data_IF_511946760844
#
_entry.id   IF_511946760844
#
_cell.length_a   1.000
_cell.length_b   1.000
_cell.length_c   1.000
_cell.angle_alpha   90.00
_cell.angle_beta   90.00
_cell.angle_gamma   90.00
#
_symmetry.space_group_name_H-M   'P 1'
#
loop_
_entity.id
_entity.type
_entity.pdbx_description
1 polymer ?
#
# COMPACT_ATOMS: atom_id res chain seq x y z
N UNK A 1 -66.84 109.09 34.73
CA UNK A 1 -67.91 108.23 35.21
C UNK A 1 -68.03 108.48 36.81
N UNK A 2 -69.43 107.90 37.27
CA UNK A 2 -69.88 108.18 38.56
C UNK A 2 -69.57 107.22 39.43
N UNK A 3 -67.78 107.80 40.12
CA UNK A 3 -67.85 106.82 41.39
C UNK A 3 -68.58 106.53 42.39
N UNK A 4 -68.91 105.46 42.69
CA UNK A 4 -69.83 104.80 43.92
C UNK A 4 -68.70 104.77 44.84
N UNK A 5 -69.37 104.80 45.70
CA UNK A 5 -68.90 105.13 47.36
C UNK A 5 -69.57 104.01 48.07
N UNK A 6 -68.66 102.65 48.38
CA UNK A 6 -69.20 102.12 49.51
C UNK A 6 -68.50 102.09 50.60
N UNK A 7 -69.43 101.73 51.52
CA UNK A 7 -68.60 102.06 53.18
C UNK A 7 -68.45 100.30 53.16
N UNK A 8 -67.50 100.02 53.61
CA UNK A 8 -67.26 98.39 53.57
C UNK A 8 -67.16 98.45 55.18
N UNK A 9 -67.78 97.66 56.38
CA UNK A 9 -67.34 97.42 57.74
C UNK A 9 -67.02 95.99 58.00
N UNK A 10 -65.46 96.19 58.77
CA UNK A 10 -65.07 94.70 58.92
C UNK A 10 -65.24 94.55 60.39
N UNK A 11 -65.79 93.40 60.81
CA UNK A 11 -66.34 92.95 61.71
C UNK A 11 -64.65 92.38 62.93
N UNK A 12 -64.15 92.46 62.24
CA UNK A 12 -62.83 91.82 63.10
C UNK A 12 -62.09 92.40 62.41
N UNK A 13 -61.75 93.37 63.58
CA UNK A 13 -60.35 94.95 63.57
C UNK A 13 -59.37 94.09 63.23
N UNK A 14 -58.68 93.05 63.79
CA UNK A 14 -57.32 93.06 64.14
C UNK A 14 -56.90 92.26 62.50
N UNK A 15 -57.92 91.80 61.90
CA UNK A 15 -57.53 90.96 60.12
C UNK A 15 -57.51 92.16 58.79
N UNK A 16 -58.31 93.69 59.92
CA UNK A 16 -58.45 94.46 59.10
C UNK A 16 -56.85 95.52 59.14
N UNK A 17 -56.81 95.29 60.44
CA UNK A 17 -54.96 95.41 61.02
C UNK A 17 -54.06 94.80 60.06
N UNK A 18 -54.10 93.67 60.24
CA UNK A 18 -52.98 92.57 59.43
C UNK A 18 -52.84 92.87 57.68
N UNK A 19 -53.94 93.16 57.54
CA UNK A 19 -54.50 93.50 55.98
C UNK A 19 -53.83 95.01 55.79
N UNK A 20 -53.94 95.73 56.20
CA UNK A 20 -53.40 97.06 56.32
C UNK A 20 -51.77 96.91 56.63
N UNK A 21 -50.74 96.35 57.37
CA UNK A 21 -50.00 96.26 58.04
C UNK A 21 -49.00 95.22 56.66
N UNK A 22 -50.07 94.10 56.24
CA UNK A 22 -48.83 93.46 55.28
C UNK A 22 -49.64 94.39 53.54
N UNK A 23 -49.88 95.06 53.18
CA UNK A 23 -50.50 95.92 52.03
C UNK A 23 -49.20 97.14 52.24
N UNK A 24 -48.87 97.69 53.70
CA UNK A 24 -47.72 98.42 53.86
C UNK A 24 -46.19 97.72 53.71
N UNK A 25 -45.85 96.55 54.15
CA UNK A 25 -45.04 95.55 53.99
C UNK A 25 -44.85 95.65 52.27
N UNK A 26 -45.89 95.18 52.07
CA UNK A 26 -45.37 94.93 50.30
C UNK A 26 -45.14 96.19 49.28
N UNK A 27 -45.86 97.14 49.67
CA UNK A 27 -46.07 98.73 48.86
C UNK A 27 -45.56 100.07 49.49
N UNK A 28 -44.54 99.29 50.89
CA UNK A 28 -44.15 100.95 51.74
C UNK A 28 -44.70 101.47 51.57
N UNK A 29 -46.46 101.58 51.63
CA UNK A 29 -47.56 102.55 52.21
C UNK A 29 -48.84 101.66 51.87
N UNK A 30 -50.19 102.27 52.81
CA UNK A 30 -51.18 102.09 52.52
C UNK A 30 -52.40 102.75 51.58
N UNK A 31 -51.66 103.93 51.23
CA UNK A 31 -52.60 105.30 50.69
C UNK A 31 -52.14 104.95 49.12
N UNK A 32 -53.74 104.70 49.12
CA UNK A 32 -53.93 104.44 47.05
C UNK A 32 -53.78 103.32 47.05
N UNK A 33 -53.42 102.38 48.03
CA UNK A 33 -53.41 100.44 47.11
C UNK A 33 -54.53 100.40 48.15
N UNK A 34 -54.92 100.23 49.15
CA UNK A 34 -56.37 99.58 49.59
C UNK A 34 -57.34 99.52 48.59
N UNK A 35 -57.50 100.84 47.77
CA UNK A 35 -58.59 101.09 47.17
C UNK A 35 -58.66 99.92 46.33
N UNK A 36 -57.04 99.84 45.13
CA UNK A 36 -57.03 99.17 44.26
C UNK A 36 -57.04 97.60 44.63
N UNK A 37 -56.73 96.91 45.83
CA UNK A 37 -56.54 96.19 46.48
C UNK A 37 -57.66 95.32 46.99
N UNK A 38 -58.55 96.20 47.38
CA UNK A 38 -60.40 95.97 47.11
C UNK A 38 -60.80 95.76 46.09
N UNK A 39 -60.59 96.53 44.81
CA UNK A 39 -61.49 96.56 43.66
C UNK A 39 -60.73 94.78 43.20
N UNK A 40 -59.43 94.78 43.27
CA UNK A 40 -58.88 93.68 42.68
C UNK A 40 -59.54 92.35 43.49
N UNK A 41 -59.83 92.39 44.56
CA UNK A 41 -60.63 91.31 45.51
C UNK A 41 -62.02 90.89 45.44
N UNK A 42 -62.58 91.98 45.11
CA UNK A 42 -64.01 92.23 44.45
C UNK A 42 -63.86 91.54 42.88
N UNK A 43 -63.30 92.18 42.27
CA UNK A 43 -63.20 91.39 40.90
C UNK A 43 -62.68 89.77 40.54
N UNK A 44 -61.83 89.74 41.89
CA UNK A 44 -61.54 88.02 41.76
C UNK A 44 -62.89 86.94 42.45
N UNK A 45 -63.57 88.23 43.35
CA UNK A 45 -65.10 87.42 43.75
C UNK A 45 -66.06 87.37 42.90
N UNK A 46 -66.14 88.13 41.79
CA UNK A 46 -67.30 88.18 41.05
C UNK A 46 -66.32 87.18 39.27
N UNK A 47 -65.56 86.59 39.66
CA UNK A 47 -64.60 86.31 38.82
C UNK A 47 -64.64 85.12 38.86
N UNK A 48 -64.58 84.76 40.19
CA UNK A 48 -64.76 83.03 41.09
C UNK A 48 -65.74 83.07 42.26
N UNK A 49 -67.03 83.25 41.93
CA UNK A 49 -67.64 83.41 42.82
C UNK A 49 -68.01 82.69 44.13
N UNK A 50 -67.07 81.29 43.42
CA UNK A 50 -67.49 79.81 44.66
C UNK A 50 -66.21 79.96 45.33
N UNK A 51 -65.20 80.63 45.34
CA UNK A 51 -63.62 80.21 46.03
C UNK A 51 -63.93 81.12 47.31
N UNK A 52 -65.08 80.39 48.19
CA UNK A 52 -65.50 80.05 49.81
C UNK A 52 -63.80 79.82 50.24
N UNK A 53 -63.94 80.09 51.86
CA UNK A 53 -62.54 80.07 52.32
C UNK A 53 -62.64 78.54 52.63
N UNK A 54 -64.30 77.44 52.40
CA UNK A 54 -63.89 76.28 52.51
C UNK A 54 -63.48 75.89 51.34
N UNK A 55 -64.07 76.34 50.52
CA UNK A 55 -62.79 75.93 48.79
C UNK A 55 -61.32 76.13 49.12
N UNK A 56 -60.97 77.00 49.27
CA UNK A 56 -59.86 77.36 49.67
C UNK A 56 -58.98 76.38 50.67
N UNK A 57 -59.65 76.24 51.77
CA UNK A 57 -58.89 75.08 52.51
C UNK A 57 -58.85 73.33 51.78
N UNK A 58 -59.76 73.10 51.06
CA UNK A 58 -59.98 72.05 50.30
C UNK A 58 -58.74 71.82 49.22
N UNK A 59 -58.72 73.15 48.49
CA UNK A 59 -57.54 73.41 47.28
C UNK A 59 -56.00 73.06 48.08
N UNK A 60 -55.76 73.85 49.46
CA UNK A 60 -54.82 73.83 49.85
C UNK A 60 -54.80 71.63 50.63
N UNK A 61 -55.58 71.31 51.24
CA UNK A 61 -55.22 69.66 51.12
C UNK A 61 -55.34 69.40 50.49
N UNK A 62 -55.75 69.40 49.01
CA UNK A 62 -55.30 68.57 47.56
C UNK A 62 -54.29 69.16 47.19
N UNK A 63 -53.40 70.09 47.40
CA UNK A 63 -52.25 70.81 46.90
C UNK A 63 -51.50 69.77 47.95
N UNK A 64 -51.11 69.77 49.07
CA UNK A 64 -50.61 69.18 50.43
C UNK A 64 -50.18 67.96 50.07
N UNK A 65 -51.93 66.82 49.72
CA UNK A 65 -51.87 65.56 48.91
C UNK A 65 -50.81 65.24 47.37
N UNK A 66 -51.36 66.33 47.09
CA UNK A 66 -50.40 66.20 45.41
C UNK A 66 -49.00 66.53 45.61
N UNK A 67 -48.41 67.23 46.57
CA UNK A 67 -47.16 67.28 46.72
C UNK A 67 -46.69 65.88 48.00
N UNK A 68 -47.18 65.37 48.32
CA UNK A 68 -46.72 63.92 49.06
C UNK A 68 -46.78 62.87 48.05
N UNK A 69 -47.98 62.85 46.96
CA UNK A 69 -47.68 62.17 46.02
C UNK A 69 -46.39 62.06 44.70
N UNK A 70 -45.88 63.32 44.96
CA UNK A 70 -44.80 63.82 44.18
C UNK A 70 -43.60 63.39 44.74
N UNK A 71 -43.54 63.40 46.28
CA UNK A 71 -42.46 62.93 46.76
C UNK A 71 -42.16 61.48 47.19
N UNK A 72 -43.41 61.03 46.94
CA UNK A 72 -43.46 60.00 46.84
C UNK A 72 -42.82 59.17 45.30
N UNK A 73 -43.04 59.69 44.61
CA UNK A 73 -42.83 59.02 43.19
C UNK A 73 -41.63 59.45 43.21
N UNK A 74 -41.10 60.85 43.22
CA UNK A 74 -39.89 61.37 43.11
C UNK A 74 -38.74 60.26 44.25
N UNK A 75 -39.00 59.43 45.09
CA UNK A 75 -38.18 58.95 46.41
C UNK A 75 -38.59 57.57 45.24
N UNK A 76 -39.68 56.73 44.49
CA UNK A 76 -39.62 55.80 43.88
C UNK A 76 -38.79 55.55 42.47
N UNK A 77 -38.71 56.76 41.96
CA UNK A 77 -38.20 57.02 40.85
C UNK A 77 -36.43 56.84 40.80
N UNK A 78 -36.51 57.98 41.70
CA UNK A 78 -34.59 58.21 42.47
C UNK A 78 -34.06 57.29 42.85
N UNK A 79 -34.81 56.26 44.30
CA UNK A 79 -34.34 55.39 44.45
C UNK A 79 -34.18 54.29 44.10
N UNK A 80 -35.18 54.35 43.97
CA UNK A 80 -35.46 51.97 43.65
C UNK A 80 -34.99 52.30 42.02
N UNK A 81 -35.70 52.72 41.40
CA UNK A 81 -35.70 52.70 39.74
C UNK A 81 -34.13 53.13 39.29
N UNK A 82 -33.72 53.97 39.84
CA UNK A 82 -31.56 54.49 39.59
C UNK A 82 -30.98 53.12 39.92
N UNK A 83 -31.21 52.37 41.37
CA UNK A 83 -30.71 51.86 41.98
C UNK A 83 -30.71 50.35 40.69
N UNK A 84 -31.79 50.14 41.14
CA UNK A 84 -31.92 48.67 39.93
C UNK A 84 -31.06 48.80 38.36
N UNK A 85 -31.38 49.96 37.83
CA UNK A 85 -30.72 50.37 36.52
C UNK A 85 -28.56 50.23 36.83
N UNK A 86 -28.42 50.96 37.67
CA UNK A 86 -27.31 51.18 37.97
C UNK A 86 -26.82 49.66 38.31
N UNK A 87 -27.69 48.81 39.07
CA UNK A 87 -27.37 47.15 39.42
C UNK A 87 -27.32 46.44 38.06
N UNK A 88 -28.10 46.54 37.29
CA UNK A 88 -28.41 45.63 35.95
C UNK A 88 -27.38 46.60 34.94
N UNK A 89 -27.18 47.48 34.75
CA UNK A 89 -25.64 48.29 34.43
C UNK A 89 -24.38 47.35 34.53
N UNK A 90 -24.26 47.18 35.43
CA UNK A 90 -22.64 46.34 36.24
C UNK A 90 -22.91 45.13 35.89
N UNK A 91 -24.05 44.11 36.01
CA UNK A 91 -24.09 42.95 35.45
C UNK A 91 -24.23 43.17 34.28
N UNK A 92 -24.34 43.58 33.21
CA UNK A 92 -24.33 43.37 31.83
C UNK A 92 -23.08 44.01 31.70
N UNK A 93 -22.19 44.58 32.13
CA UNK A 93 -20.58 45.49 31.95
C UNK A 93 -19.93 43.92 32.68
N UNK A 94 -20.09 43.43 33.35
CA UNK A 94 -19.54 42.31 34.13
C UNK A 94 -19.46 40.83 32.99
N UNK A 95 -20.62 40.83 32.56
CA UNK A 95 -21.18 39.20 31.64
C UNK A 95 -20.24 39.89 30.03
N UNK A 96 -20.17 40.99 29.63
CA UNK A 96 -19.43 42.11 28.27
C UNK A 96 -17.97 41.56 28.81
N UNK A 97 -17.38 41.95 29.78
CA UNK A 97 -16.05 41.50 30.03
C UNK A 97 -15.44 40.14 29.87
N UNK A 98 -17.00 39.45 30.43
CA UNK A 98 -16.55 37.59 30.64
C UNK A 98 -16.70 37.15 28.85
N UNK A 99 -17.65 37.83 28.38
CA UNK A 99 -17.48 37.24 26.74
C UNK A 99 -16.42 37.90 25.91
N UNK A 100 -16.04 39.05 25.91
CA UNK A 100 -14.99 39.43 25.60
C UNK A 100 -13.31 38.21 25.77
N UNK A 101 -13.66 37.95 26.89
CA UNK A 101 -12.10 37.17 27.48
C UNK A 101 -12.57 35.59 26.86
N UNK A 102 -13.57 35.19 27.04
CA UNK A 102 -13.80 33.98 26.05
C UNK A 102 -13.92 33.66 24.38
N UNK A 103 -14.29 35.13 23.97
CA UNK A 103 -14.05 35.45 22.81
C UNK A 103 -12.31 35.08 22.28
N UNK A 104 -11.57 35.96 22.90
CA UNK A 104 -10.25 35.43 22.62
C UNK A 104 -9.76 34.76 22.66
N UNK A 105 -10.15 34.11 23.92
CA UNK A 105 -9.43 32.11 24.14
C UNK A 105 -10.15 31.61 22.76
N UNK A 106 -11.08 31.86 22.24
CA UNK A 106 -11.63 30.85 21.00
C UNK A 106 -11.44 31.04 19.85
N UNK A 107 -10.52 32.68 19.82
CA UNK A 107 -9.80 32.93 18.70
C UNK A 107 -8.12 32.54 18.84
N UNK A 108 -7.99 31.68 20.13
CA UNK A 108 -6.30 31.55 20.11
C UNK A 108 -6.46 30.29 19.79
N UNK A 109 -7.35 29.62 20.27
CA UNK A 109 -7.19 28.00 20.20
C UNK A 109 -8.23 27.79 18.48
N UNK A 110 -8.65 28.57 17.84
CA UNK A 110 -8.78 28.85 16.07
C UNK A 110 -7.54 28.98 15.45
N UNK A 111 -6.35 29.40 16.36
CA UNK A 111 -5.21 29.70 14.92
C UNK A 111 -4.36 28.81 15.47
N UNK A 112 -4.49 28.01 16.61
CA UNK A 112 -3.84 26.80 17.07
C UNK A 112 -4.20 25.58 16.20
N UNK A 113 -5.36 25.78 16.03
CA UNK A 113 -6.11 24.46 15.14
C UNK A 113 -5.47 24.53 13.82
N UNK A 114 -5.51 25.78 13.18
CA UNK A 114 -5.20 26.03 11.77
C UNK A 114 -3.96 25.62 11.76
N UNK A 115 -2.92 25.99 12.48
CA UNK A 115 -1.70 26.40 12.33
C UNK A 115 -1.61 24.81 12.48
N UNK A 116 -1.57 23.90 13.24
CA UNK A 116 -2.10 21.99 13.51
C UNK A 116 -2.28 21.31 12.55
N UNK A 117 -3.51 22.28 11.44
CA UNK A 117 -4.32 21.42 10.29
C UNK A 117 -3.12 21.79 9.40
N UNK A 118 -2.40 23.01 9.10
CA UNK A 118 -1.40 22.88 8.29
C UNK A 118 -0.06 21.89 8.15
N UNK A 119 0.27 21.86 9.38
CA UNK A 119 1.27 20.92 9.04
C UNK A 119 1.17 19.36 9.22
N UNK A 120 -0.25 19.36 9.90
CA UNK A 120 -0.74 17.41 9.36
C UNK A 120 -1.00 17.66 7.77
N UNK A 121 -0.94 18.93 6.77
CA UNK A 121 -1.53 18.69 5.72
C UNK A 121 -0.18 18.56 4.88
N UNK A 122 0.97 18.81 5.48
CA UNK A 122 2.16 19.13 5.14
C UNK A 122 2.77 17.80 5.08
N UNK A 123 2.47 16.95 6.44
CA UNK A 123 3.18 16.01 6.82
C UNK A 123 2.53 14.52 5.68
N UNK A 124 1.07 14.96 5.20
CA UNK A 124 0.28 13.88 4.88
C UNK A 124 1.16 13.90 3.50
N UNK A 125 1.58 15.23 2.88
CA UNK A 125 2.13 15.43 1.20
C UNK A 125 3.25 14.60 1.25
N UNK A 126 3.98 14.86 2.79
CA UNK A 126 5.39 13.88 2.66
C UNK A 126 5.63 12.52 2.94
N UNK A 127 4.23 12.16 3.71
CA UNK A 127 4.02 10.64 3.40
C UNK A 127 3.25 9.97 2.14
N UNK A 128 3.03 10.68 1.61
CA UNK A 128 2.42 10.30 -0.01
C UNK A 128 3.19 10.07 -1.01
N UNK A 129 4.45 11.23 -0.94
CA UNK A 129 5.63 11.21 -1.59
C UNK A 129 6.48 9.93 -1.34
N UNK A 130 6.99 9.35 -0.27
CA UNK A 130 7.14 8.62 0.31
C UNK A 130 6.96 7.22 -0.20
N UNK A 131 5.66 6.88 0.17
CA UNK A 131 4.79 5.85 -0.20
C UNK A 131 5.00 5.02 -1.76
N UNK A 132 4.89 6.61 -2.58
CA UNK A 132 5.53 6.31 -3.89
C UNK A 132 6.92 5.71 -4.59
N UNK A 133 7.51 6.36 -3.64
CA UNK A 133 8.66 6.19 -3.76
C UNK A 133 8.75 4.72 -3.21
N UNK A 134 8.29 3.84 -2.16
CA UNK A 134 8.62 2.60 -1.89
C UNK A 134 7.43 1.64 -2.32
N UNK A 135 6.62 2.09 -3.22
CA UNK A 135 6.16 1.27 -4.15
C UNK A 135 6.64 1.06 -5.47
N UNK A 136 7.92 2.41 -5.77
CA UNK A 136 8.53 2.22 -6.87
C UNK A 136 9.72 1.29 -6.65
N UNK A 137 10.47 1.23 -5.59
CA UNK A 137 11.74 0.10 -5.27
C UNK A 137 11.01 -0.89 -5.36
N UNK A 138 10.09 -1.11 -4.38
CA UNK A 138 8.78 -2.65 -4.37
C UNK A 138 8.96 -3.45 -5.94
N UNK A 139 8.28 -2.51 -6.67
CA UNK A 139 8.29 -2.88 -8.28
C UNK A 139 9.33 -3.46 -9.00
N UNK A 140 10.75 -2.66 -8.48
CA UNK A 140 12.15 -3.00 -9.34
C UNK A 140 12.96 -4.02 -8.47
N UNK A 141 12.72 -4.34 -6.99
CA UNK A 141 12.93 -5.29 -6.46
C UNK A 141 12.26 -6.23 -6.86
N UNK A 142 11.35 -6.34 -7.05
CA UNK A 142 10.21 -7.82 -7.81
C UNK A 142 10.78 -8.29 -9.04
N UNK A 143 11.13 -7.48 -9.79
CA UNK A 143 11.42 -7.80 -11.20
C UNK A 143 13.23 -7.79 -11.12
N UNK A 144 13.78 -7.64 -10.72
CA UNK A 144 15.06 -8.00 -10.23
C UNK A 144 15.28 -9.84 -9.28
N UNK A 145 14.34 -9.58 -8.59
CA UNK A 145 13.75 -10.98 -8.35
C UNK A 145 13.46 -12.12 -9.28
N UNK A 146 12.55 -11.89 -10.08
CA UNK A 146 11.82 -12.79 -11.03
C UNK A 146 13.17 -13.57 -12.07
N UNK A 147 14.19 -12.76 -12.17
CA UNK A 147 14.93 -12.84 -13.59
C UNK A 147 16.10 -13.77 -12.55
N UNK A 148 16.63 -14.03 -12.07
CA UNK A 148 17.54 -15.26 -11.40
C UNK A 148 16.29 -16.34 -10.67
N UNK A 149 15.01 -15.61 -10.35
CA UNK A 149 14.51 -17.40 -10.44
C UNK A 149 13.94 -18.48 -11.56
N UNK A 150 13.66 -16.93 -13.33
CA UNK A 150 14.13 -18.15 -13.89
C UNK A 150 14.85 -18.27 -14.55
N UNK A 151 16.05 -17.96 -14.60
CA UNK A 151 17.51 -18.08 -14.90
C UNK A 151 17.89 -19.44 -13.92
N UNK A 152 17.53 -19.53 -12.97
CA UNK A 152 18.15 -20.48 -12.14
C UNK A 152 17.08 -22.36 -12.55
N UNK A 153 15.65 -21.62 -12.94
CA UNK A 153 14.94 -22.88 -13.16
C UNK A 153 15.71 -23.29 -15.07
N UNK A 154 16.19 -22.52 -15.53
CA UNK A 154 16.60 -22.55 -17.13
C UNK A 154 18.24 -23.67 -16.97
N UNK A 155 19.07 -23.16 -15.75
CA UNK A 155 20.03 -23.67 -15.32
C UNK A 155 20.34 -24.95 -14.95
N UNK A 156 18.76 -25.49 -14.02
CA UNK A 156 18.13 -26.65 -13.60
C UNK A 156 17.95 -27.41 -14.48
N UNK A 157 17.69 -27.11 -15.19
CA UNK A 157 17.01 -27.59 -17.02
C UNK A 157 18.62 -28.38 -17.34
N UNK A 158 19.02 -27.18 -17.75
CA UNK A 158 20.17 -27.28 -18.43
C UNK A 158 21.48 -28.63 -17.87
N UNK A 159 21.31 -28.45 -16.36
CA UNK A 159 22.00 -29.76 -15.91
C UNK A 159 21.67 -31.31 -15.61
N UNK A 160 20.27 -31.10 -16.02
CA UNK A 160 19.48 -32.18 -16.10
C UNK A 160 19.75 -32.72 -17.29
N UNK A 161 19.82 -32.04 -18.24
CA UNK A 161 19.81 -32.60 -19.85
C UNK A 161 21.42 -33.34 -19.80
N UNK A 162 22.35 -32.21 -19.45
CA UNK A 162 23.72 -32.69 -19.39
C UNK A 162 24.05 -33.75 -18.65
N UNK A 163 23.36 -33.86 -17.28
CA UNK A 163 23.25 -35.45 -16.58
C UNK A 163 23.14 -36.43 -17.38
N UNK A 164 22.11 -36.70 -18.40
CA UNK A 164 21.19 -37.52 -19.22
C UNK A 164 22.09 -37.94 -20.32
N UNK A 165 22.51 -36.54 -20.45
CA UNK A 165 23.84 -37.15 -21.81
C UNK A 165 25.10 -37.86 -21.46
N UNK A 166 25.62 -37.17 -20.38
CA UNK A 166 26.69 -37.83 -19.55
C UNK A 166 26.74 -39.52 -19.12
N UNK A 167 25.25 -39.86 -18.84
CA UNK A 167 24.90 -41.14 -18.60
C UNK A 167 24.81 -42.23 -20.01
N UNK A 168 24.43 -41.52 -21.01
CA UNK A 168 24.36 -42.20 -22.05
C UNK A 168 25.67 -42.39 -22.42
N UNK A 169 26.50 -41.68 -22.31
CA UNK A 169 27.61 -41.24 -23.28
C UNK A 169 28.42 -42.80 -21.93
N UNK A 170 28.42 -42.72 -20.92
CA UNK A 170 28.83 -43.50 -20.02
C UNK A 170 28.76 -44.94 -20.66
N UNK A 171 27.10 -45.37 -20.77
CA UNK A 171 26.42 -46.79 -21.60
C UNK A 171 27.32 -46.89 -22.73
N UNK A 172 27.35 -46.11 -23.55
CA UNK A 172 27.81 -46.06 -24.76
C UNK A 172 29.12 -46.47 -24.58
N UNK A 173 30.20 -46.06 -23.89
CA UNK A 173 31.52 -46.58 -23.49
C UNK A 173 31.48 -47.66 -23.05
N UNK A 174 30.69 -48.36 -22.37
CA UNK A 174 30.57 -49.69 -21.94
C UNK A 174 30.57 -50.73 -22.48
N UNK A 175 29.24 -50.07 -23.42
CA UNK A 175 29.09 -50.80 -24.70
C UNK A 175 30.25 -51.05 -25.89
N UNK A 176 31.45 -50.26 -25.82
CA UNK A 176 32.38 -50.03 -26.79
C UNK A 176 33.47 -50.73 -26.40
N UNK A 177 33.54 -51.27 -25.33
CA UNK A 177 34.35 -51.81 -24.29
C UNK A 177 33.91 -53.29 -24.50
N UNK A 178 33.24 -53.83 -24.72
CA UNK A 178 32.35 -55.29 -24.76
C UNK A 178 32.01 -55.33 -26.36
N UNK A 179 32.43 -54.55 -27.15
CA UNK A 179 32.60 -54.86 -28.45
C UNK A 179 34.31 -55.05 -28.99
N UNK A 180 34.74 -54.07 -28.31
CA UNK A 180 36.73 -54.39 -28.29
C UNK A 180 36.61 -55.91 -27.43
N UNK A 181 36.51 -56.21 -26.32
CA UNK A 181 36.66 -57.34 -26.34
C UNK A 181 36.32 -58.59 -27.13
N UNK A 182 34.74 -58.81 -27.80
CA UNK A 182 34.69 -59.57 -28.55
C UNK A 182 35.38 -59.10 -30.02
N UNK A 183 35.99 -58.33 -30.31
CA UNK A 183 36.38 -58.35 -31.86
C UNK A 183 37.86 -58.76 -31.49
N UNK A 184 38.50 -58.92 -30.48
CA UNK A 184 39.91 -59.20 -29.66
C UNK A 184 39.99 -60.97 -29.81
N UNK A 185 38.55 -61.25 -29.38
CA UNK A 185 38.99 -62.58 -29.19
C UNK A 185 38.53 -63.63 -30.08
N UNK A 186 37.60 -62.56 -31.10
CA UNK A 186 37.22 -62.94 -32.71
C UNK A 186 38.83 -62.90 -33.66
N UNK A 187 40.12 -61.98 -33.22
CA UNK A 187 41.08 -61.81 -33.93
C UNK A 187 41.81 -63.44 -33.16
N UNK A 188 41.82 -63.55 -31.84
CA UNK A 188 42.66 -64.25 -31.29
C UNK A 188 42.42 -66.23 -31.63
N UNK A 189 40.90 -65.80 -32.30
CA UNK A 189 40.84 -67.37 -32.73
C UNK A 189 41.07 -67.54 -34.29
N UNK A 190 40.81 -66.54 -34.88
CA UNK A 190 40.83 -65.91 -36.71
C UNK A 190 42.55 -66.31 -36.67
N UNK A 191 43.27 -65.97 -35.61
CA UNK A 191 44.87 -65.99 -35.87
C UNK A 191 44.73 -67.96 -35.21
N UNK A 192 44.35 -68.25 -34.02
CA UNK A 192 44.41 -70.41 -34.10
C UNK A 192 44.37 -70.81 -35.48
N UNK A 193 43.12 -70.16 -35.96
CA UNK A 193 42.34 -71.05 -37.57
C UNK A 193 43.75 -70.84 -38.42
N UNK A 194 44.15 -69.96 -38.93
CA UNK A 194 44.95 -69.40 -39.69
C UNK A 194 46.34 -70.64 -39.36
N UNK A 195 46.73 -70.45 -38.35
CA UNK A 195 47.97 -71.67 -37.85
C UNK A 195 47.46 -72.82 -38.23
N UNK A 196 46.25 -73.29 -37.62
CA UNK A 196 45.48 -74.46 -38.29
C UNK A 196 45.72 -74.94 -39.62
N UNK A 197 44.94 -74.23 -40.30
CA UNK A 197 45.45 -74.03 -41.92
C UNK A 197 46.33 -74.08 -42.47
N UNK A 198 47.40 -73.01 -41.95
CA UNK A 198 48.87 -73.56 -42.16
C UNK A 198 49.18 -75.00 -42.60
N UNK A 199 49.28 -75.57 -41.28
CA UNK A 199 49.55 -76.97 -40.65
C UNK A 199 48.97 -77.78 -41.43
N UNK A 200 47.55 -77.80 -41.63
CA UNK A 200 47.16 -78.76 -42.87
C UNK A 200 47.29 -78.51 -44.26
N UNK A 201 47.79 -77.25 -44.33
CA UNK A 201 48.39 -77.07 -45.69
C UNK A 201 50.01 -77.80 -45.90
N UNK A 202 50.62 -77.62 -44.73
CA UNK A 202 51.81 -78.35 -45.52
C UNK A 202 51.99 -79.77 -45.09
N UNK A 203 50.56 -80.54 -44.40
CA UNK A 203 50.43 -81.93 -44.28
C UNK A 203 50.06 -82.49 -45.78
N UNK A 204 49.12 -81.81 -46.38
CA UNK A 204 49.00 -82.05 -47.63
C UNK A 204 49.94 -81.90 -48.66
N UNK A 205 50.82 -80.96 -48.39
CA UNK A 205 52.09 -80.41 -49.23
C UNK A 205 52.93 -82.24 -48.95
N UNK A 206 53.52 -82.42 -48.08
CA UNK A 206 53.74 -83.14 -47.76
C UNK A 206 53.27 -84.71 -48.19
N UNK A 207 51.98 -85.02 -47.96
CA UNK A 207 51.55 -86.05 -48.69
C UNK A 207 51.20 -86.44 -49.91
N UNK A 208 50.99 -84.98 -50.94
CA UNK A 208 51.33 -85.04 -52.27
C UNK A 208 52.43 -85.57 -52.58
N UNK A 209 54.24 -84.91 -52.11
CA UNK A 209 55.03 -85.20 -52.81
C UNK A 209 55.49 -86.75 -52.23
N UNK A 210 54.72 -87.55 -50.93
CA UNK A 210 54.88 -88.89 -51.31
C UNK A 210 53.75 -89.65 -52.02
N UNK A 211 52.84 -89.46 -52.54
CA UNK A 211 52.44 -89.65 -53.57
C UNK A 211 52.69 -89.70 -54.67
N UNK A 212 53.41 -88.63 -55.15
CA UNK A 212 54.05 -88.27 -56.64
C UNK A 212 55.42 -89.28 -56.19
N UNK A 213 56.03 -89.58 -55.32
CA UNK A 213 57.07 -90.66 -55.43
C UNK A 213 56.66 -91.89 -56.06
N UNK A 214 55.65 -91.99 -54.70
CA UNK A 214 54.59 -93.63 -55.46
C UNK A 214 54.35 -93.55 -56.60
N UNK A 215 53.68 -92.60 -57.22
CA UNK A 215 53.21 -92.54 -58.45
C UNK A 215 55.00 -93.15 -59.28
N UNK A 216 55.54 -92.08 -59.68
CA UNK A 216 56.76 -92.21 -60.03
C UNK A 216 57.54 -93.81 -59.92
N UNK A 217 57.59 -94.63 -59.01
CA UNK A 217 58.12 -95.77 -58.30
C UNK A 217 57.21 -96.64 -59.20
N UNK A 218 55.42 -96.95 -58.87
CA UNK A 218 54.60 -97.26 -60.04
C UNK A 218 54.70 -97.41 -61.63
N UNK A 219 55.45 -96.35 -61.68
CA UNK A 219 55.25 -95.90 -63.27
C UNK A 219 56.51 -96.88 -63.74
N UNK A 220 57.73 -96.40 -63.41
CA UNK A 220 59.16 -97.06 -63.28
C UNK A 220 58.85 -98.89 -63.46
N UNK A 221 58.42 -99.17 -62.32
CA UNK A 221 57.96 -100.80 -62.50
C UNK A 221 56.83 -100.97 -63.59
N UNK A 222 55.77 -100.28 -63.90
CA UNK A 222 55.35 -100.76 -64.87
C UNK A 222 56.01 -100.32 -66.17
N UNK A 223 57.16 -99.57 -66.46
CA UNK A 223 57.89 -99.73 -67.60
C UNK A 223 58.69 -100.62 -67.55
N UNK A 224 59.18 -101.31 -66.28
CA UNK A 224 59.95 -102.46 -66.00
C UNK A 224 58.96 -104.17 -66.67
N UNK A 225 57.77 -104.21 -65.96
CA UNK A 225 57.20 -104.44 -66.49
C UNK A 225 56.70 -104.87 -68.26
N UNK A 226 56.36 -104.32 -68.45
CA UNK A 226 56.51 -103.92 -69.73
C UNK A 226 57.44 -104.12 -70.68
N UNK A 227 58.76 -103.91 -70.03
CA UNK A 227 60.05 -104.50 -71.56
C UNK A 227 59.76 -105.74 -70.82
N UNK A 228 59.84 -106.51 -69.82
CA UNK A 228 59.92 -107.69 -69.52
C UNK A 228 58.66 -108.90 -70.24
N UNK A 229 57.51 -108.06 -70.76
CA UNK A 229 56.51 -108.75 -71.47
C UNK A 229 56.73 -108.68 -72.72
N UNK A 230 57.62 -107.50 -73.22
CA UNK A 230 57.75 -107.35 -74.58
C UNK A 230 59.09 -108.69 -74.83
N UNK A 231 59.71 -108.38 -73.75
CA UNK A 231 60.74 -109.69 -73.90
C UNK A 231 60.58 -111.47 -73.94
N UNK A 232 58.95 -111.36 -73.05
CA UNK A 232 58.80 -112.94 -72.94
C UNK A 232 58.14 -113.02 -74.48
N UNK A 233 57.34 -111.57 -74.98
CA UNK A 233 56.74 -111.90 -76.27
C UNK A 233 57.59 -112.46 -77.69
N UNK A 234 58.76 -111.97 -77.72
CA UNK A 234 59.93 -112.34 -78.36
C UNK A 234 60.73 -113.68 -78.47
N UNK A 235 60.38 -114.24 -77.01
CA UNK A 235 60.73 -115.55 -77.05
C UNK A 235 59.91 -116.70 -77.48
N UNK A 236 60.49 -117.52 -78.30
CA UNK A 236 59.91 -118.94 -79.13
C UNK A 236 59.02 -119.84 -78.37
N UNK A 237 58.12 -120.76 -78.55
CA UNK A 237 57.28 -121.38 -78.00
C UNK A 237 57.37 -122.45 -77.07
N UNK A 238 58.69 -122.71 -77.58
CA UNK A 238 59.78 -124.18 -77.16
C UNK A 238 60.37 -123.43 -75.96
N UNK A 239 60.99 -122.24 -75.85
CA UNK A 239 61.95 -121.62 -75.00
C UNK A 239 60.49 -121.26 -73.63
N UNK A 240 59.66 -120.94 -74.05
CA UNK A 240 58.53 -120.59 -72.64
C UNK A 240 58.27 -122.10 -71.95
N UNK A 241 57.69 -123.30 -72.95
CA UNK A 241 57.55 -124.27 -72.58
C UNK A 241 58.60 -124.92 -71.74
N UNK A 242 59.73 -124.61 -71.85
CA UNK A 242 61.11 -125.70 -70.86
C UNK A 242 61.57 -124.28 -70.09
N UNK A 243 60.57 -123.39 -69.53
CA UNK A 243 60.96 -122.73 -68.64
C UNK A 243 62.02 -121.95 -68.26
N UNK A 244 62.50 -121.55 -69.67
CA UNK A 244 63.83 -120.65 -69.55
C UNK A 244 63.28 -119.01 -69.84
N UNK A 245 62.63 -118.94 -68.40
CA UNK A 245 62.72 -117.15 -68.28
C UNK A 245 63.40 -116.76 -68.13
N UNK A 246 63.51 -115.36 -68.20
CA UNK A 246 64.89 -113.95 -68.10
C UNK A 246 64.84 -114.29 -66.43
N UNK A 247 65.90 -113.90 -65.49
CA UNK A 247 66.13 -113.86 -64.63
C UNK A 247 65.78 -112.80 -64.00
N UNK A 248 65.18 -112.21 -64.13
CA UNK A 248 64.33 -111.21 -63.38
C UNK A 248 62.65 -111.95 -63.10
N UNK A 249 62.89 -113.08 -63.90
CA UNK A 249 60.93 -113.30 -63.82
C UNK A 249 60.89 -114.57 -62.80
N UNK A 250 62.20 -115.19 -62.73
CA UNK A 250 62.77 -116.33 -61.76
C UNK A 250 62.60 -115.64 -60.31
N UNK A 251 63.16 -114.50 -59.91
CA UNK A 251 62.69 -113.93 -58.80
C UNK A 251 61.66 -113.63 -58.10
N UNK A 252 60.29 -113.10 -59.41
CA UNK A 252 59.17 -113.08 -58.92
C UNK A 252 58.29 -114.14 -58.58
N UNK A 253 59.21 -115.21 -58.88
CA UNK A 253 58.40 -116.83 -58.52
C UNK A 253 59.03 -117.43 -57.40
N UNK A 254 60.13 -116.45 -56.86
CA UNK A 254 60.57 -117.67 -55.94
C UNK A 254 59.91 -116.55 -54.38
N UNK A 255 59.19 -115.82 -54.87
CA UNK A 255 58.45 -114.86 -53.57
C UNK A 255 56.88 -114.90 -53.16
N UNK A 256 56.66 -116.09 -52.38
CA UNK A 256 55.99 -116.42 -52.01
C UNK A 256 56.04 -117.09 -50.70
#
# INVERSE_FOLDING_TARGET
>A
MSSKTATIRFKNGEKWENFLEEIEKNNGTTRGHIGTTVETLIDIYIKYPDITVEKLVELEKKNEKSLEKINELEHDITNNHSEEIEKNNKELENQIEEEKKEYLELQDNYEKIRLMNKDLEEKNKELQEETFKLQKENIELTSKLEYPERENKLLQKNYDQLEETYNQLKEDNKNINKMFDTINDELKQQQKDTRTARSDYKHIVETLNKLQKEYNNLQNENKKYTVLFAEIKKMSLTERILGKYPENIKELNSGN
#
